data_IF_933259342949
#
_entry.id   IF_933259342949
#
_cell.length_a   1.000
_cell.length_b   1.000
_cell.length_c   1.000
_cell.angle_alpha   90.00
_cell.angle_beta   90.00
_cell.angle_gamma   90.00
#
_symmetry.space_group_name_H-M   'P 1'
#
loop_
_entity.id
_entity.type
_entity.pdbx_description
1 polymer ?
#
# COMPACT_ATOMS: atom_id res chain seq x y z
N UNK A 1 16.95 -0.63 -11.05
CA UNK A 1 15.82 -0.26 -10.78
C UNK A 1 14.65 -0.90 -10.74
N UNK A 2 13.57 -0.58 -9.31
CA UNK A 2 12.68 -1.16 -9.04
C UNK A 2 11.66 -0.11 -8.50
N UNK A 3 10.40 -0.54 -9.17
CA UNK A 3 9.03 0.01 -9.06
C UNK A 3 8.42 -0.86 -8.81
N UNK A 4 7.06 0.10 -7.38
CA UNK A 4 5.93 -0.63 -7.32
C UNK A 4 4.69 0.26 -7.43
N UNK A 5 4.08 -0.09 -8.56
CA UNK A 5 2.67 0.66 -8.81
C UNK A 5 1.44 0.37 -8.58
N UNK A 6 0.95 1.80 -8.27
CA UNK A 6 -0.06 1.54 -7.50
C UNK A 6 -1.42 1.23 -8.08
N UNK A 7 -2.94 1.04 -8.57
CA UNK A 7 -3.89 1.20 -9.08
C UNK A 7 -4.99 1.33 -8.09
N UNK A 8 -5.81 2.51 -8.49
CA UNK A 8 -6.64 2.59 -7.59
C UNK A 8 -8.35 2.80 -8.64
N UNK A 9 -8.86 2.25 -7.80
CA UNK A 9 -10.43 2.49 -8.30
C UNK A 9 -11.51 3.30 -7.41
N UNK A 10 -11.87 4.14 -7.87
CA UNK A 10 -13.05 5.44 -7.51
C UNK A 10 -14.49 4.87 -6.94
N UNK A 11 -15.26 4.89 -6.37
CA UNK A 11 -16.59 5.36 -6.94
C UNK A 11 -17.07 6.50 -6.62
N UNK A 12 -17.57 6.68 -7.39
CA UNK A 12 -18.26 8.20 -7.05
C UNK A 12 -19.42 8.28 -6.25
N UNK A 13 -19.31 9.21 -5.48
CA UNK A 13 -19.74 9.92 -3.97
C UNK A 13 -19.52 9.48 -2.79
N UNK A 14 -17.65 8.78 -2.84
CA UNK A 14 -17.26 8.66 -1.65
C UNK A 14 -15.72 9.36 -1.56
N UNK A 15 -15.62 9.66 -0.51
CA UNK A 15 -14.15 10.69 -0.22
C UNK A 15 -13.12 10.31 -1.06
N UNK A 16 -12.62 11.53 -1.66
CA UNK A 16 -11.27 10.75 -2.23
C UNK A 16 -10.00 10.42 -1.66
N UNK A 17 -9.10 9.48 -1.92
CA UNK A 17 -8.10 9.13 -1.28
C UNK A 17 -6.94 9.46 -2.27
N UNK A 18 -5.67 9.28 -1.75
CA UNK A 18 -4.39 9.55 -2.10
C UNK A 18 -3.78 8.70 -1.74
N UNK A 19 -2.87 8.15 -2.14
CA UNK A 19 -1.32 7.72 -1.65
C UNK A 19 0.07 8.79 -1.69
N UNK A 20 0.00 8.70 -0.54
CA UNK A 20 1.27 9.58 -0.05
C UNK A 20 2.73 9.10 -0.14
N UNK A 21 4.21 9.35 -0.61
CA UNK A 21 5.14 8.90 -0.57
C UNK A 21 5.92 9.93 0.10
N UNK A 22 6.87 9.73 0.97
CA UNK A 22 7.69 11.04 1.03
C UNK A 22 6.84 12.45 1.55
N UNK A 23 6.02 12.65 1.90
CA UNK A 23 4.56 13.28 1.62
C UNK A 23 4.36 14.03 1.05
N UNK A 24 4.74 13.76 -0.40
CA UNK A 24 3.48 13.80 -1.66
C UNK A 24 2.73 12.64 -2.78
N UNK A 25 1.84 13.30 -3.46
CA UNK A 25 1.05 12.36 -4.11
C UNK A 25 1.60 11.50 -5.15
N UNK A 26 1.92 10.24 -4.96
CA UNK A 26 2.28 9.42 -5.95
C UNK A 26 1.52 8.30 -6.19
N UNK A 27 2.08 7.96 -7.36
CA UNK A 27 1.21 6.79 -7.98
C UNK A 27 1.89 5.21 -8.03
N UNK A 28 3.27 5.19 -7.62
CA UNK A 28 4.49 4.63 -7.67
C UNK A 28 5.30 5.06 -6.43
N UNK A 29 6.17 3.99 -6.14
CA UNK A 29 7.28 3.84 -4.52
C UNK A 29 8.41 3.22 -5.57
N UNK A 30 9.37 4.36 -5.60
CA UNK A 30 10.66 3.97 -5.54
C UNK A 30 11.37 3.19 -5.09
N UNK A 31 11.80 1.71 -4.70
CA UNK A 31 12.40 1.29 -4.28
C UNK A 31 13.77 1.40 -4.22
N UNK A 32 14.50 1.78 -5.11
CA UNK A 32 15.83 2.24 -5.23
C UNK A 32 16.14 1.09 -6.15
N UNK A 33 17.78 0.75 -5.59
CA UNK A 33 18.57 -0.89 -6.13
C UNK A 33 19.09 -1.48 -5.07
N UNK A 34 18.97 -2.52 -4.83
CA UNK A 34 19.69 -3.50 -3.90
C UNK A 34 20.70 -4.23 -4.28
N UNK A 35 21.35 -4.99 -3.21
CA UNK A 35 22.51 -6.05 -3.79
C UNK A 35 21.90 -7.32 -3.99
N UNK A 36 22.05 -8.20 -4.22
CA UNK A 36 22.05 -9.63 -4.69
C UNK A 36 21.42 -10.45 -3.16
N UNK A 37 20.71 -10.45 -2.47
CA UNK A 37 20.40 -11.30 -1.27
C UNK A 37 20.01 -9.85 -0.60
N UNK A 38 20.24 -9.03 -0.02
CA UNK A 38 19.95 -7.61 0.47
C UNK A 38 18.90 -7.23 0.59
N UNK A 39 18.59 -6.19 1.58
CA UNK A 39 17.34 -5.66 1.61
C UNK A 39 17.41 -4.30 1.21
N UNK A 40 16.46 -3.59 0.51
CA UNK A 40 16.91 -1.69 0.69
C UNK A 40 15.90 -0.96 2.10
N UNK A 41 16.39 0.31 1.83
CA UNK A 41 15.93 0.84 3.08
C UNK A 41 14.55 0.92 2.37
N UNK A 42 13.90 0.87 4.31
CA UNK A 42 12.74 0.83 3.88
C UNK A 42 11.47 2.37 3.90
N UNK A 43 11.25 2.25 2.90
CA UNK A 43 9.66 3.43 1.87
C UNK A 43 8.40 3.12 2.69
N UNK A 44 8.13 4.42 3.60
CA UNK A 44 7.00 4.08 4.04
C UNK A 44 5.92 4.78 2.83
N UNK A 45 4.27 4.27 3.02
CA UNK A 45 3.46 5.21 2.15
C UNK A 45 2.01 4.87 2.54
N UNK A 46 1.35 6.23 2.27
CA UNK A 46 0.44 6.43 3.49
C UNK A 46 -0.99 6.85 2.70
N UNK A 47 -1.89 5.95 3.00
CA UNK A 47 -3.38 6.25 1.85
C UNK A 47 -4.34 7.00 2.65
N UNK A 48 -4.58 7.85 2.84
CA UNK A 48 -5.62 8.79 3.12
C UNK A 48 -6.52 10.08 2.29
N UNK A 49 -7.49 10.67 3.17
CA UNK A 49 -8.11 11.26 2.35
C UNK A 49 -7.31 12.54 1.53
N UNK A 50 -7.41 12.24 0.32
CA UNK A 50 -6.73 13.75 -0.54
C UNK A 50 -7.34 15.20 0.50
N UNK A 51 -8.63 15.20 0.71
CA UNK A 51 -9.01 16.62 1.09
C UNK A 51 -9.68 16.22 2.31
N UNK A 52 -9.29 15.93 3.61
CA UNK A 52 -10.24 15.83 4.63
C UNK A 52 -11.15 16.60 4.97
N UNK A 53 -11.10 17.80 4.76
CA UNK A 53 -11.90 18.93 4.85
C UNK A 53 -13.36 18.77 4.39
N UNK A 54 -13.43 18.08 3.19
CA UNK A 54 -14.79 18.05 2.30
C UNK A 54 -16.14 16.99 2.80
N UNK A 55 -17.29 17.80 2.69
CA UNK A 55 -18.29 17.53 3.34
C UNK A 55 -17.91 15.35 3.35
N UNK A 56 -17.40 14.84 2.22
CA UNK A 56 -18.05 14.01 2.02
C UNK A 56 -16.62 12.81 2.57
N UNK A 57 -15.94 13.31 3.46
CA UNK A 57 -14.93 12.92 3.87
C UNK A 57 -15.38 13.30 5.54
N UNK A 58 -15.94 14.57 5.89
CA UNK A 58 -16.19 14.54 7.44
C UNK A 58 -17.15 13.64 7.77
N UNK A 59 -18.01 12.79 6.92
CA UNK A 59 -18.68 11.69 7.46
C UNK A 59 -18.10 11.17 8.31
N UNK A 60 -16.47 10.11 8.25
CA UNK A 60 -15.78 9.73 9.13
C UNK A 60 -15.34 10.51 10.18
N UNK A 61 -15.14 11.51 10.64
CA UNK A 61 -15.30 12.63 11.82
C UNK A 61 -16.63 12.21 12.63
N UNK A 62 -17.31 12.46 11.95
CA UNK A 62 -18.78 12.88 13.03
C UNK A 62 -20.02 11.69 12.86
N UNK A 63 -19.92 11.16 11.78
CA UNK A 63 -21.52 10.56 11.60
C UNK A 63 -21.13 9.12 12.87
N UNK A 64 -20.41 8.53 13.31
CA UNK A 64 -20.40 7.11 14.08
C UNK A 64 -20.89 6.12 12.95
N UNK A 65 -21.33 6.42 11.73
CA UNK A 65 -21.80 5.24 11.05
C UNK A 65 -20.28 4.08 10.55
N UNK A 66 -19.33 4.47 10.29
CA UNK A 66 -18.39 3.86 10.25
C UNK A 66 -17.03 4.24 11.64
N UNK A 67 -16.82 2.77 11.72
CA UNK A 67 -15.43 2.54 12.33
C UNK A 67 -14.03 1.94 12.31
N UNK A 68 -14.43 1.15 11.02
CA UNK A 68 -13.08 0.66 10.52
C UNK A 68 -13.34 0.86 8.72
N UNK A 69 -11.95 0.81 8.13
CA UNK A 69 -11.54 0.61 6.79
C UNK A 69 -10.90 -1.18 6.74
N UNK A 70 -11.23 -1.35 5.41
CA UNK A 70 -10.79 -2.55 5.18
C UNK A 70 -10.09 -1.85 3.61
N UNK A 71 -8.45 -2.17 3.50
CA UNK A 71 -7.86 -1.98 2.15
C UNK A 71 -7.55 -3.65 2.02
N UNK A 72 -8.02 -3.87 0.70
CA UNK A 72 -7.05 -4.44 -0.13
C UNK A 72 -6.14 -4.69 -0.75
N UNK A 73 -5.08 -5.00 -1.00
CA UNK A 73 -3.65 -4.95 -1.84
C UNK A 73 -4.38 -6.36 -2.90
N UNK A 74 -4.61 -6.11 -4.05
CA UNK A 74 -4.67 -7.13 -4.62
C UNK A 74 -3.38 -7.21 -6.02
N UNK A 75 -3.06 -8.30 -5.83
CA UNK A 75 -2.07 -8.38 -7.50
C UNK A 75 -2.22 -10.01 -7.36
N UNK A 76 -1.66 -10.11 -9.02
CA UNK A 76 -1.51 -11.93 -9.03
C UNK A 76 0.06 -12.31 -8.98
N UNK A 77 1.03 -10.71 -8.80
CA UNK A 77 2.55 -11.40 -8.12
C UNK A 77 2.74 -11.47 -6.63
N UNK A 78 1.18 -11.52 -5.80
CA UNK A 78 1.45 -11.63 -4.61
C UNK A 78 1.35 -13.00 -4.06
N UNK A 79 3.10 -13.30 -3.90
CA UNK A 79 3.39 -14.87 -2.75
C UNK A 79 2.96 -14.72 -1.83
N UNK A 80 4.02 -16.06 -0.85
CA UNK A 80 4.24 -16.50 0.37
C UNK A 80 4.73 -15.23 1.12
N UNK A 81 5.73 -14.48 0.24
CA UNK A 81 7.01 -13.62 0.66
C UNK A 81 6.29 -12.27 1.12
N UNK A 82 5.74 -11.98 -0.16
CA UNK A 82 5.09 -10.48 -0.66
C UNK A 82 4.54 -10.09 -1.74
N UNK A 83 4.60 -9.32 -2.27
CA UNK A 83 4.68 -8.67 -3.64
C UNK A 83 5.70 -9.44 -4.28
N UNK A 84 5.62 -10.23 -5.31
CA UNK A 84 6.51 -10.94 -6.31
C UNK A 84 7.02 -9.50 -7.22
N UNK A 85 7.86 -9.83 -8.12
CA UNK A 85 8.19 -9.30 -9.45
C UNK A 85 7.13 -9.84 -10.33
N UNK A 86 6.55 -8.37 -11.17
CA UNK A 86 5.63 -9.24 -11.91
C UNK A 86 6.43 -8.46 -13.71
N UNK A 87 7.11 -7.64 -13.96
CA UNK A 87 7.38 -7.42 -15.13
C UNK A 87 9.07 -7.09 -15.48
N UNK A 88 9.77 -6.99 -14.45
CA UNK A 88 11.25 -7.14 -14.28
C UNK A 88 11.99 -8.36 -14.69
N UNK A 89 12.97 -8.27 -14.84
CA UNK A 89 13.91 -9.53 -14.86
C UNK A 89 14.37 -10.37 -13.81
N UNK A 90 14.85 -9.60 -12.79
CA UNK A 90 14.71 -10.15 -11.40
C UNK A 90 14.03 -11.33 -10.49
N UNK A 91 13.39 -12.48 -11.17
CA UNK A 91 12.32 -13.18 -10.45
C UNK A 91 11.94 -13.78 -9.43
N UNK A 92 13.22 -13.58 -8.85
CA UNK A 92 13.20 -13.91 -7.15
C UNK A 92 13.28 -12.96 -6.58
N UNK A 93 13.25 -11.28 -6.99
CA UNK A 93 13.21 -10.51 -5.92
C UNK A 93 11.61 -10.65 -5.49
N UNK A 94 11.18 -9.63 -4.53
CA UNK A 94 9.60 -9.78 -4.11
C UNK A 94 10.23 -8.32 -3.19
N UNK A 95 9.16 -7.58 -2.89
CA UNK A 95 8.82 -6.55 -2.05
C UNK A 95 8.06 -6.69 -0.69
N UNK A 96 8.28 -6.68 0.24
CA UNK A 96 7.59 -7.07 1.63
C UNK A 96 6.53 -5.62 1.77
N UNK A 97 5.52 -5.84 1.93
CA UNK A 97 4.45 -4.48 2.55
C UNK A 97 3.92 -4.95 3.75
N UNK A 98 4.25 -4.28 4.65
CA UNK A 98 3.67 -4.04 6.32
C UNK A 98 2.66 -3.14 7.01
N UNK A 99 1.37 -3.23 7.10
CA UNK A 99 0.91 -2.22 7.88
C UNK A 99 1.70 -1.59 9.06
N UNK A 100 1.36 -0.29 9.48
CA UNK A 100 1.85 0.32 10.75
C UNK A 100 1.57 0.42 12.06
N UNK A 101 -0.37 1.23 11.33
CA UNK A 101 -1.09 1.43 12.39
C UNK A 101 -2.53 0.77 11.84
N UNK A 102 -2.49 -0.28 11.71
CA UNK A 102 -3.56 -1.21 11.53
C UNK A 102 -4.52 -1.93 12.54
N UNK A 103 -4.94 -2.29 12.74
CA UNK A 103 -5.90 -3.24 13.69
C UNK A 103 -4.93 -4.61 13.90
N UNK A 104 -4.17 -4.99 12.89
CA UNK A 104 -2.94 -5.90 13.01
C UNK A 104 -2.27 -6.00 11.66
N UNK A 105 -0.93 -6.07 11.97
CA UNK A 105 -0.20 -5.62 11.41
C UNK A 105 1.04 -6.78 10.42
N UNK A 106 0.38 -7.77 10.01
CA UNK A 106 0.39 -8.62 9.44
C UNK A 106 0.97 -8.34 8.13
N UNK A 107 2.12 -8.88 7.58
CA UNK A 107 3.29 -8.99 6.28
C UNK A 107 1.58 -9.16 5.56
N UNK A 108 1.33 -8.28 4.24
CA UNK A 108 1.05 -8.61 3.35
C UNK A 108 1.40 -9.60 2.30
N UNK A 109 0.42 -10.53 1.66
CA UNK A 109 1.04 -11.85 1.15
C UNK A 109 -0.47 -12.30 0.21
N UNK A 110 -0.24 -13.21 -0.35
CA UNK A 110 -1.45 -14.10 -0.99
C UNK A 110 -2.49 -14.51 -0.07
N UNK A 111 -2.32 -15.03 1.15
CA UNK A 111 -3.09 -15.23 1.87
C UNK A 111 -3.77 -14.49 3.37
N UNK A 112 -3.04 -12.90 3.40
CA UNK A 112 -3.29 -12.18 4.20
C UNK A 112 -3.43 -10.99 3.05
N UNK A 113 -4.18 -10.77 2.30
CA UNK A 113 -4.39 -9.21 1.55
C UNK A 113 -4.53 -8.51 1.79
N UNK A 114 -6.00 -8.32 3.23
CA UNK A 114 -6.70 -7.45 3.56
C UNK A 114 -6.32 -7.40 4.96
N UNK A 115 -6.17 -5.81 4.97
CA UNK A 115 -5.76 -4.98 5.75
C UNK A 115 -6.92 -4.53 6.79
N UNK A 116 -7.07 -4.20 8.10
CA UNK A 116 -8.22 -3.36 8.64
C UNK A 116 -7.67 -2.15 9.31
N UNK A 117 -8.01 -1.00 9.49
CA UNK A 117 -7.53 0.21 10.25
C UNK A 117 -9.00 0.81 11.05
N UNK A 118 -8.81 1.74 12.15
CA UNK A 118 -9.53 2.08 12.54
C UNK A 118 -10.09 3.42 11.16
N UNK A 119 -11.15 3.90 11.35
CA UNK A 119 -11.77 4.67 10.26
C UNK A 119 -11.10 6.21 10.38
N UNK A 120 -10.97 6.52 11.73
CA UNK A 120 -10.31 7.71 11.90
C UNK A 120 -8.86 7.94 11.24
N UNK A 121 -8.09 7.08 11.04
CA UNK A 121 -7.10 7.27 10.78
C UNK A 121 -7.09 8.33 9.07
N UNK A 122 -8.38 7.74 8.45
CA UNK A 122 -8.35 7.85 6.78
C UNK A 122 -8.15 9.47 6.81
N UNK A 123 -8.51 10.39 7.94
CA UNK A 123 -8.47 11.96 7.99
C UNK A 123 -8.15 12.11 8.88
N UNK A 124 -7.09 11.58 9.38
CA UNK A 124 -5.80 12.37 10.90
C UNK A 124 -4.40 11.58 10.21
N UNK A 125 -3.63 10.38 10.37
CA UNK A 125 -2.52 10.02 10.01
C UNK A 125 -2.19 9.27 8.83
N UNK A 126 -3.13 8.68 8.22
CA UNK A 126 -3.13 8.27 7.27
C UNK A 126 -3.34 6.91 7.62
N UNK A 127 -3.40 5.71 6.79
CA UNK A 127 -3.72 3.90 7.02
C UNK A 127 -1.62 4.30 5.87
N UNK A 128 -1.06 3.86 7.01
CA UNK A 128 0.42 3.79 7.26
C UNK A 128 0.83 2.21 6.63
N UNK A 129 1.76 2.02 5.63
CA UNK A 129 2.18 0.63 5.31
C UNK A 129 3.81 1.11 5.06
N UNK A 130 4.97 0.03 5.40
CA UNK A 130 6.07 0.11 5.61
C UNK A 130 6.46 -0.79 4.01
N UNK A 131 7.49 -0.33 3.22
CA UNK A 131 7.57 -1.29 2.38
C UNK A 131 9.39 -1.35 2.21
N UNK A 132 9.49 -2.41 1.39
CA UNK A 132 11.21 -3.00 1.62
C UNK A 132 11.56 -3.63 0.13
N UNK A 133 12.15 -3.73 -0.56
CA UNK A 133 12.77 -4.66 -1.64
C UNK A 133 13.85 -5.50 -0.99
N UNK A 134 13.72 -6.88 -1.29
CA UNK A 134 14.38 -7.72 -0.98
C UNK A 134 14.56 -8.89 -2.37
N UNK A 135 16.18 -8.19 -2.56
CA UNK A 135 17.11 -8.47 -3.49
C UNK A 135 17.06 -9.97 -3.45
N UNK A 136 16.81 -10.88 -4.53
CA UNK A 136 17.02 -12.24 -4.78
C UNK A 136 18.16 -12.94 -5.08
N UNK A 137 18.61 -13.65 -5.75
CA UNK A 137 19.94 -14.29 -6.10
C UNK A 137 20.00 -13.92 -7.79
N UNK A 138 19.03 -13.33 -8.72
CA UNK A 138 19.16 -13.22 -9.64
C UNK A 138 19.05 -11.28 -10.17
N UNK A 139 19.98 -10.99 -10.53
CA UNK A 139 19.93 -9.94 -10.98
C UNK A 139 19.41 -9.56 -12.23
N UNK A 140 18.87 -8.14 -11.63
CA UNK A 140 17.94 -7.86 -12.95
C UNK A 140 16.86 -6.41 -12.39
N UNK A 141 15.77 -6.01 -13.24
CA UNK A 141 14.86 -5.51 -12.80
C UNK A 141 13.65 -6.16 -12.36
N UNK A 142 13.47 -5.26 -10.82
CA UNK A 142 11.65 -5.83 -11.03
C UNK A 142 11.23 -4.62 -10.77
N UNK A 143 9.89 -4.98 -11.23
CA UNK A 143 8.41 -4.30 -11.15
C UNK A 143 7.61 -4.66 -11.29
N UNK A 144 6.50 -4.38 -10.13
CA UNK A 144 5.33 -4.98 -9.86
C UNK A 144 3.92 -3.64 -9.66
N UNK A 145 3.36 -4.41 -9.60
CA UNK A 145 2.08 -3.56 -9.14
C UNK A 145 1.33 -4.25 -8.31
N UNK A 146 0.08 -3.40 -7.59
CA UNK A 146 -0.50 -4.16 -6.87
C UNK A 146 -1.58 -2.88 -6.73
N UNK A 147 -3.17 -3.18 -6.98
CA UNK A 147 -4.54 -2.92 -6.58
C UNK A 147 -4.63 -2.77 -5.39
N UNK A 148 -5.54 -1.48 -5.20
CA UNK A 148 -5.79 -1.15 -3.95
C UNK A 148 -7.19 -0.71 -3.47
N UNK A 149 -8.08 -1.76 -2.98
CA UNK A 149 -9.37 -0.84 -2.87
C UNK A 149 -9.84 -0.81 -1.37
N UNK A 150 -10.48 0.54 -1.15
CA UNK A 150 -11.08 0.78 0.49
C UNK A 150 -13.06 0.47 0.20
N UNK A 151 -13.09 -0.08 1.60
CA UNK A 151 -14.31 -0.31 1.92
C UNK A 151 -14.46 0.15 3.12
N UNK A 152 -15.29 1.15 3.47
CA UNK A 152 -15.63 1.71 4.69
C UNK A 152 -16.53 0.62 5.67
N UNK A 153 -16.25 0.45 6.83
CA UNK A 153 -17.08 -0.47 7.68
C UNK A 153 -18.02 0.35 8.73
#
# INVERSE_FOLDING_TARGET
MAILVFLQRFFCGTCDIAIYVDGVVAQDVYMGNVTLGETSAKKTFIVKAADPSKPECRIFATSGKYTNARITLASGALNKQGLGNWLGTATDAWVRITPVNALKNNDVTFRDSVVSFPIDKLISDGFQFDAFLKGGKKSGTYQSGVVLSVAYL
#
